data_IF_326507242610
#
_entry.id   IF_326507242610
#
_cell.length_a   1.000
_cell.length_b   1.000
_cell.length_c   1.000
_cell.angle_alpha   90.00
_cell.angle_beta   90.00
_cell.angle_gamma   90.00
#
_symmetry.space_group_name_H-M   'P 1'
#
loop_
_entity.id
_entity.type
_entity.pdbx_description
1 polymer ?
#
# COMPACT_ATOMS: atom_id res chain seq x y z
N UNK A 1 -1.71 -15.30 -7.85
CA UNK A 1 -1.24 -14.04 -6.92
C UNK A 1 0.08 -13.80 -6.82
N UNK A 2 1.16 -14.74 -6.83
CA UNK A 2 2.48 -14.53 -6.75
C UNK A 2 3.11 -13.77 -8.02
N UNK A 3 3.14 -14.17 -8.75
CA UNK A 3 3.18 -13.44 -10.23
C UNK A 3 2.82 -11.82 -10.31
N UNK A 4 1.38 -11.82 -10.05
CA UNK A 4 0.81 -10.02 -9.72
C UNK A 4 1.77 -9.66 -8.88
N UNK A 5 1.79 -10.09 -7.58
CA UNK A 5 2.49 -9.49 -6.43
C UNK A 5 3.61 -9.17 -6.72
N UNK A 6 4.67 -9.89 -7.58
CA UNK A 6 5.87 -9.65 -7.75
C UNK A 6 5.89 -8.38 -9.09
N UNK A 7 5.05 -8.53 -9.85
CA UNK A 7 5.00 -7.51 -10.79
C UNK A 7 4.86 -6.50 -10.28
N UNK A 8 3.49 -5.81 -9.25
CA UNK A 8 3.55 -4.51 -8.61
C UNK A 8 4.26 -4.03 -8.10
N UNK A 9 4.91 -5.16 -7.15
CA UNK A 9 7.11 -5.08 -5.97
C UNK A 9 7.24 -4.43 -7.14
N UNK A 10 7.89 -4.64 -8.44
CA UNK A 10 8.87 -3.73 -9.24
C UNK A 10 8.31 -2.38 -9.75
N UNK A 11 7.12 -1.84 -9.63
CA UNK A 11 6.60 -0.79 -10.08
C UNK A 11 7.08 0.39 -9.01
N UNK A 12 8.18 1.64 -9.49
CA UNK A 12 8.29 2.43 -8.46
C UNK A 12 7.69 3.09 -7.58
N UNK A 13 6.64 3.30 -8.29
CA UNK A 13 5.37 4.11 -7.26
C UNK A 13 4.41 3.09 -6.31
N UNK A 14 5.27 1.78 -5.72
CA UNK A 14 4.45 1.13 -5.28
C UNK A 14 5.26 1.02 -4.35
N UNK A 15 4.39 0.75 -2.86
CA UNK A 15 5.30 1.30 -1.37
C UNK A 15 4.62 0.05 -0.46
N UNK A 16 3.63 -0.74 -1.01
CA UNK A 16 3.42 -1.98 -0.40
C UNK A 16 2.36 -3.04 -1.13
N UNK A 17 2.93 -4.14 -1.06
CA UNK A 17 1.91 -5.03 -1.52
C UNK A 17 1.63 -6.14 -0.75
N UNK A 18 0.76 -6.52 -0.47
CA UNK A 18 0.40 -7.50 1.04
C UNK A 18 -0.94 -8.70 -0.12
N UNK A 19 -0.83 -9.73 0.46
CA UNK A 19 -2.14 -10.46 0.24
C UNK A 19 -2.93 -10.79 1.63
N UNK A 20 -4.27 -10.03 1.16
CA UNK A 20 -4.75 -10.54 2.61
C UNK A 20 -5.88 -11.61 2.45
N UNK A 21 -6.64 -12.40 3.37
CA UNK A 21 -7.27 -13.30 3.45
C UNK A 21 -9.05 -12.68 2.88
N UNK A 22 -9.22 -13.38 2.20
CA UNK A 22 -11.18 -12.75 2.00
C UNK A 22 -11.40 -12.74 0.48
N UNK A 23 -12.28 -12.05 0.37
CA UNK A 23 -12.64 -12.02 -1.58
C UNK A 23 -11.82 -11.02 -2.25
N UNK A 24 -11.84 -10.12 -1.74
CA UNK A 24 -10.61 -9.07 -2.00
C UNK A 24 -9.04 -9.43 -1.43
N UNK A 25 -8.31 -10.04 -2.41
CA UNK A 25 -7.06 -11.04 -1.21
C UNK A 25 -5.66 -10.42 -1.66
N UNK A 26 -5.66 -8.61 -2.60
CA UNK A 26 -4.99 -7.97 -2.89
C UNK A 26 -4.83 -6.99 -2.39
N UNK A 27 -3.78 -6.55 -1.45
CA UNK A 27 -4.19 -4.69 -0.76
C UNK A 27 -2.36 -4.49 -1.86
N UNK A 28 -2.95 -2.85 -2.46
CA UNK A 28 -1.27 -2.29 -2.60
C UNK A 28 -1.74 -0.78 -2.18
N UNK A 29 -0.48 -0.50 -1.86
CA UNK A 29 -0.29 1.38 -1.55
C UNK A 29 0.80 1.51 -2.55
N UNK A 30 0.15 2.73 -3.18
CA UNK A 30 1.36 3.96 -4.18
C UNK A 30 1.83 5.27 -3.60
N UNK A 31 2.18 5.86 -4.04
CA UNK A 31 2.49 7.14 -3.72
C UNK A 31 2.58 7.32 -5.46
N UNK A 32 1.04 8.09 -5.78
CA UNK A 32 0.55 9.54 -6.42
C UNK A 32 1.09 10.85 -6.98
N UNK A 33 1.89 10.62 -7.91
CA UNK A 33 2.05 12.12 -8.29
C UNK A 33 1.20 12.81 -9.04
N UNK A 34 -0.19 12.15 -9.31
CA UNK A 34 -1.73 12.15 -9.77
C UNK A 34 -1.99 11.50 -10.11
N UNK A 35 -3.90 11.54 -9.85
CA UNK A 35 -4.83 10.38 -9.85
C UNK A 35 -4.67 10.05 -11.01
N UNK A 36 -4.06 10.11 -12.35
CA UNK A 36 -4.19 9.82 -13.57
C UNK A 36 -3.35 8.37 -13.33
N UNK A 37 -1.81 8.35 -12.17
CA UNK A 37 -0.92 7.30 -12.35
C UNK A 37 -1.73 6.29 -11.83
N UNK A 38 -3.10 5.98 -11.23
CA UNK A 38 -3.87 5.22 -10.55
C UNK A 38 -4.63 4.31 -12.06
N UNK A 39 -5.06 5.53 -12.82
CA UNK A 39 -5.62 4.42 -13.58
C UNK A 39 -4.52 3.82 -14.76
N UNK A 40 -3.66 4.60 -14.81
CA UNK A 40 -3.07 4.02 -15.83
C UNK A 40 -2.53 2.60 -15.08
N UNK A 41 -1.81 2.49 -14.00
CA UNK A 41 -1.58 1.32 -13.34
C UNK A 41 -2.40 -0.01 -13.41
N UNK A 42 -4.09 0.52 -13.39
CA UNK A 42 -4.97 -0.12 -13.69
C UNK A 42 -5.04 -1.00 -15.14
N UNK A 43 -4.98 0.01 -15.84
CA UNK A 43 -4.96 -0.36 -17.00
C UNK A 43 -3.96 -1.32 -17.99
N UNK A 44 -2.57 -1.40 -17.20
CA UNK A 44 -1.66 -2.17 -17.59
C UNK A 44 -2.11 -3.23 -16.79
N UNK A 45 -2.58 -3.25 -15.30
CA UNK A 45 -2.89 -4.45 -14.64
C UNK A 45 -3.55 -5.30 -15.04
N UNK A 46 -4.71 -5.00 -15.92
CA UNK A 46 -5.80 -5.40 -16.59
C UNK A 46 -5.08 -6.24 -17.78
N UNK A 47 -4.14 -5.81 -18.49
CA UNK A 47 -3.66 -6.00 -19.68
C UNK A 47 -2.67 -7.09 -19.41
N UNK A 48 -2.08 -7.19 -18.74
CA UNK A 48 -0.83 -7.87 -18.32
C UNK A 48 -1.84 -9.11 -17.32
N UNK A 49 -2.71 -9.09 -16.28
CA UNK A 49 -3.43 -10.02 -15.42
C UNK A 49 -4.73 -9.68 -15.44
N UNK A 50 -5.33 -10.07 -16.47
CA UNK A 50 -6.89 -10.34 -16.99
C UNK A 50 -7.67 -10.75 -15.74
N UNK A 51 -7.03 -11.96 -14.82
CA UNK A 51 -7.66 -12.23 -13.49
C UNK A 51 -8.07 -11.31 -12.69
N UNK A 52 -6.90 -10.78 -12.70
CA UNK A 52 -7.05 -9.65 -11.57
C UNK A 52 -8.28 -8.27 -11.98
N UNK A 53 -9.30 -7.87 -10.86
CA UNK A 53 -10.32 -6.71 -10.73
C UNK A 53 -9.93 -6.31 -9.92
N UNK A 54 -9.53 -5.10 -9.62
CA UNK A 54 -9.89 -3.76 -9.17
C UNK A 54 -10.77 -3.48 -8.28
N UNK A 55 -11.87 -3.57 -7.20
CA UNK A 55 -12.63 -3.20 -6.91
C UNK A 55 -12.74 -2.36 -5.52
N UNK A 56 -11.19 -1.75 -4.95
CA UNK A 56 -11.89 -0.50 -4.56
C UNK A 56 -10.66 0.50 -4.68
N UNK A 57 -11.00 1.54 -4.28
CA UNK A 57 -9.64 3.22 -4.86
C UNK A 57 -9.95 3.82 -3.82
N UNK A 58 -8.94 3.83 -3.21
CA UNK A 58 -9.00 4.47 -1.95
C UNK A 58 -7.58 5.83 -2.38
N UNK A 59 -8.41 7.00 -1.70
CA UNK A 59 -7.06 7.83 -1.97
C UNK A 59 -6.96 8.41 -0.38
N UNK A 60 -5.68 8.53 0.28
CA UNK A 60 -5.36 9.16 1.20
C UNK A 60 -4.87 10.50 0.77
N UNK A 61 -5.71 10.88 1.59
CA UNK A 61 -5.37 12.85 1.39
C UNK A 61 -4.24 13.40 2.17
N UNK A 62 -4.42 12.47 3.79
CA UNK A 62 -3.18 13.13 4.34
C UNK A 62 -2.91 11.27 5.21
N UNK A 63 -1.29 11.42 5.32
CA UNK A 63 -0.87 10.26 6.30
C UNK A 63 -0.44 11.04 7.74
N UNK A 64 -1.01 10.28 8.65
CA UNK A 64 -1.14 10.76 10.33
C UNK A 64 0.25 9.98 10.77
N UNK A 65 0.74 9.28 10.25
CA UNK A 65 1.27 7.93 10.66
C UNK A 65 2.13 7.07 9.41
N UNK A 66 3.09 6.64 9.07
CA UNK A 66 3.86 5.67 8.48
C UNK A 66 4.91 5.12 8.82
N UNK A 67 4.80 3.93 9.23
CA UNK A 67 5.81 2.72 9.52
C UNK A 67 6.51 3.57 10.94
N UNK A 68 5.40 3.41 12.17
CA UNK A 68 6.00 3.84 13.47
C UNK A 68 6.23 5.74 13.06
N UNK A 69 6.58 6.10 12.52
CA UNK A 69 6.70 7.83 12.32
C UNK A 69 5.57 8.48 12.52
N UNK A 70 5.37 9.36 13.12
CA UNK A 70 4.00 10.21 12.74
C UNK A 70 4.38 12.07 11.96
N UNK A 71 2.81 12.00 11.35
CA UNK A 71 2.87 13.08 10.94
C UNK A 71 2.10 14.84 10.79
N UNK A 72 2.31 15.54 11.25
CA UNK A 72 1.80 16.46 11.04
C UNK A 72 0.31 16.81 10.66
N UNK A 73 -0.01 17.90 10.42
CA UNK A 73 -0.74 18.32 9.34
C UNK A 73 0.09 19.25 7.88
N UNK A 74 1.04 19.38 8.14
CA UNK A 74 1.93 19.84 7.23
C UNK A 74 2.49 18.72 6.45
N UNK A 75 2.21 17.44 6.87
CA UNK A 75 3.37 15.75 6.38
C UNK A 75 4.30 16.07 7.04
N UNK A 76 4.93 16.77 7.75
CA UNK A 76 5.95 17.06 8.75
C UNK A 76 6.15 15.81 9.82
N UNK A 77 7.31 15.08 9.55
CA UNK A 77 7.21 13.97 10.87
C UNK A 77 7.99 14.50 11.94
N UNK A 78 6.89 14.39 12.97
CA UNK A 78 6.97 14.93 14.32
C UNK A 78 6.94 14.14 15.66
N UNK A 79 7.41 12.92 15.31
CA UNK A 79 7.81 11.68 16.46
C UNK A 79 7.76 10.47 15.73
N UNK A 80 7.92 9.22 16.49
CA UNK A 80 7.90 8.21 16.56
C UNK A 80 7.80 7.69 17.27
N UNK A 81 7.16 6.08 17.07
CA UNK A 81 6.90 5.14 18.00
C UNK A 81 7.21 4.17 17.84
N UNK A 82 8.27 3.02 18.65
CA UNK A 82 9.00 2.15 18.34
C UNK A 82 7.63 1.02 17.10
N UNK A 83 7.92 0.44 16.36
CA UNK A 83 7.38 -0.93 15.78
C UNK A 83 8.33 -2.01 16.09
N UNK A 84 7.26 -3.01 16.78
CA UNK A 84 7.94 -4.30 17.16
C UNK A 84 6.35 -5.64 16.74
N UNK A 85 5.97 -5.55 15.44
CA UNK A 85 5.33 -5.96 14.64
C UNK A 85 5.13 -7.75 15.01
N UNK A 86 6.56 -7.99 15.92
CA UNK A 86 6.47 -9.75 16.08
C UNK A 86 6.91 -9.37 17.12
N UNK A 87 6.59 -8.58 18.13
CA UNK A 87 7.56 -8.62 19.86
C UNK A 87 6.74 -9.70 20.27
N UNK A 88 7.46 -10.67 20.84
CA UNK A 88 6.67 -11.59 22.20
C UNK A 88 6.20 -10.36 23.31
N UNK A 89 4.85 -10.44 23.76
CA UNK A 89 4.23 -9.78 24.73
C UNK A 89 4.86 -9.82 25.52
N UNK A 90 5.51 -9.02 26.34
CA UNK A 90 6.26 -9.30 27.82
C UNK A 90 5.10 -9.20 28.97
N UNK A 91 5.43 -10.26 29.49
CA UNK A 91 4.39 -10.95 30.74
C UNK A 91 4.20 -9.50 31.33
N UNK A 92 3.49 -9.27 32.09
CA UNK A 92 2.95 -7.88 33.22
C UNK A 92 3.57 -8.65 34.60
#
# INVERSE_FOLDING_TARGET
MGAVARHLAAVPSVRFVATTAGRQNLLVTLWLRSAEEVHRLEAELAARHPAVLVQDRTIALRTAKRMGRIFDASGCGVASVPLAPWAEPTPR
#
